data_IF_820967196947
#
_entry.id   IF_820967196947
#
_cell.length_a   1.000
_cell.length_b   1.000
_cell.length_c   1.000
_cell.angle_alpha   90.00
_cell.angle_beta   90.00
_cell.angle_gamma   90.00
#
_symmetry.space_group_name_H-M   'P 1'
#
loop_
_entity.id
_entity.type
_entity.pdbx_description
1 polymer ?
#
# COMPACT_ATOMS: atom_id res chain seq x y z
N UNK A 1 -7.97 0.81 0.05
CA UNK A 1 -8.36 -0.36 -0.45
C UNK A 1 -6.90 -1.19 -1.00
N UNK A 2 -7.05 -2.28 -1.40
CA UNK A 2 -5.31 -2.58 -1.94
C UNK A 2 -5.57 -4.01 -2.80
N UNK A 3 -5.00 -3.19 -4.07
CA UNK A 3 -5.20 -3.91 -5.44
C UNK A 3 -3.89 -4.90 -5.72
N UNK A 4 -4.02 -6.14 -5.59
CA UNK A 4 -2.79 -7.21 -6.35
C UNK A 4 -2.76 -7.43 -7.60
N UNK A 5 -1.61 -6.47 -8.40
CA UNK A 5 -1.31 -6.73 -9.88
C UNK A 5 -1.11 -8.46 -9.71
N UNK A 6 -1.48 -9.19 -10.90
CA UNK A 6 -0.92 -10.67 -11.28
C UNK A 6 0.64 -10.77 -11.81
N UNK A 7 1.48 -10.10 -10.92
CA UNK A 7 3.01 -10.02 -11.26
C UNK A 7 3.24 -10.59 -9.99
N UNK A 8 4.60 -10.91 -10.18
CA UNK A 8 5.69 -11.48 -8.77
C UNK A 8 6.83 -10.52 -9.34
N UNK A 9 7.28 -9.57 -8.67
CA UNK A 9 8.51 -8.64 -8.56
C UNK A 9 9.17 -9.29 -7.43
N UNK A 10 10.42 -9.56 -7.79
CA UNK A 10 11.97 -9.85 -6.73
C UNK A 10 12.49 -8.51 -6.39
N UNK A 11 12.48 -8.46 -5.21
CA UNK A 11 12.77 -7.34 -4.24
C UNK A 11 14.15 -6.89 -4.93
N UNK A 12 15.32 -7.86 -5.01
CA UNK A 12 16.53 -7.70 -5.68
C UNK A 12 16.40 -6.76 -6.54
N UNK A 13 15.89 -7.06 -7.72
CA UNK A 13 16.03 -6.50 -9.25
C UNK A 13 15.40 -4.90 -8.96
N UNK A 14 14.32 -4.80 -7.64
CA UNK A 14 13.99 -3.25 -7.81
C UNK A 14 15.40 -2.45 -7.10
N UNK A 15 15.71 -2.91 -5.81
CA UNK A 15 17.05 -2.75 -5.18
C UNK A 15 18.15 -2.50 -6.33
N UNK A 16 18.61 -3.17 -7.23
CA UNK A 16 20.01 -3.23 -8.37
C UNK A 16 19.47 -2.33 -9.61
N UNK A 17 17.65 -1.85 -10.01
CA UNK A 17 17.91 -1.30 -10.39
C UNK A 17 18.99 0.36 -10.80
N UNK A 18 20.16 0.53 -11.97
CA UNK A 18 20.14 1.80 -11.81
C UNK A 18 19.62 2.82 -11.60
N UNK A 19 18.20 3.33 -12.34
CA UNK A 19 17.85 4.33 -11.67
C UNK A 19 16.99 3.95 -10.63
N UNK A 20 16.96 3.53 -9.77
CA UNK A 20 16.38 3.79 -8.64
C UNK A 20 17.15 4.80 -7.68
N UNK A 21 16.31 6.10 -7.24
CA UNK A 21 15.76 7.22 -6.11
C UNK A 21 16.99 6.43 -5.31
N UNK A 22 18.09 6.72 -5.15
CA UNK A 22 19.01 6.77 -3.55
C UNK A 22 19.99 7.73 -3.08
N UNK A 23 19.10 9.07 -3.73
CA UNK A 23 19.90 10.04 -2.81
C UNK A 23 18.28 11.53 -2.44
N UNK A 24 17.46 10.31 -1.74
CA UNK A 24 16.13 11.42 -1.47
C UNK A 24 16.98 12.06 0.19
N UNK A 25 16.43 13.25 0.16
CA UNK A 25 17.24 13.48 1.57
C UNK A 25 17.00 13.03 3.00
N UNK A 26 17.61 12.88 3.68
CA UNK A 26 17.12 12.42 5.08
C UNK A 26 16.82 13.73 6.00
N UNK A 27 15.01 13.59 6.30
CA UNK A 27 14.13 14.36 6.47
C UNK A 27 13.55 14.07 8.37
N UNK A 28 13.49 15.32 8.96
CA UNK A 28 12.84 14.80 10.06
C UNK A 28 11.42 14.39 10.36
N UNK A 29 10.61 14.40 11.21
CA UNK A 29 9.50 13.65 10.98
C UNK A 29 8.04 14.63 10.88
N UNK A 30 8.61 16.16 11.31
CA UNK A 30 7.92 17.06 10.86
C UNK A 30 7.62 17.57 9.70
N UNK A 31 8.92 17.16 8.78
CA UNK A 31 8.57 17.32 7.06
C UNK A 31 8.27 16.46 7.02
N UNK A 32 8.79 15.28 7.13
CA UNK A 32 7.99 14.23 6.42
C UNK A 32 6.52 13.78 6.68
N UNK A 33 5.79 14.52 7.90
CA UNK A 33 4.74 13.90 8.34
C UNK A 33 3.65 15.27 7.83
N UNK A 34 4.33 15.71 7.23
CA UNK A 34 3.44 17.48 6.43
C UNK A 34 3.88 17.17 5.08
N UNK A 35 4.86 16.78 4.77
CA UNK A 35 5.23 16.54 2.81
C UNK A 35 4.21 15.20 2.55
N UNK A 36 3.74 15.07 1.13
CA UNK A 36 3.22 14.28 0.36
C UNK A 36 3.94 12.81 0.38
N UNK A 37 3.40 12.10 0.58
CA UNK A 37 3.66 10.87 1.00
C UNK A 37 4.12 10.31 -1.00
N UNK A 38 5.22 9.22 -0.48
CA UNK A 38 5.58 8.94 -2.40
C UNK A 38 6.44 7.50 -1.54
N UNK A 39 6.60 7.02 -2.62
CA UNK A 39 7.52 5.21 -2.78
C UNK A 39 8.58 5.71 -4.04
N UNK A 40 9.62 5.77 -3.42
CA UNK A 40 10.73 5.74 -4.42
C UNK A 40 10.96 4.79 -5.53
N UNK A 41 10.59 3.56 -5.06
CA UNK A 41 10.66 2.04 -6.09
C UNK A 41 9.49 2.29 -6.91
N UNK A 42 8.53 3.25 -7.01
CA UNK A 42 7.06 3.52 -7.54
C UNK A 42 7.48 3.64 -9.16
N UNK A 43 8.44 4.48 -8.80
CA UNK A 43 8.50 5.33 -10.73
C UNK A 43 9.16 3.57 -11.52
N UNK A 44 10.12 2.92 -10.73
CA UNK A 44 10.55 1.53 -11.57
C UNK A 44 9.91 0.67 -12.00
N UNK A 45 9.09 0.54 -10.44
CA UNK A 45 8.27 -0.36 -10.69
C UNK A 45 6.66 -0.38 -12.04
N UNK A 46 6.40 0.76 -12.03
CA UNK A 46 5.51 1.30 -13.28
C UNK A 46 6.69 0.88 -14.57
N UNK A 47 7.65 1.50 -14.78
CA UNK A 47 8.13 1.47 -15.70
C UNK A 47 8.58 -0.18 -16.13
N UNK A 48 8.76 -0.87 -15.28
CA UNK A 48 9.09 -2.38 -15.80
C UNK A 48 7.96 -3.27 -15.92
N UNK A 49 6.95 -2.77 -15.18
CA UNK A 49 5.78 -3.96 -14.80
C UNK A 49 4.32 -3.28 -15.11
N UNK A 50 4.09 -3.01 -16.53
CA UNK A 50 2.90 -2.47 -17.23
C UNK A 50 1.51 -2.81 -16.10
N UNK A 51 1.29 -4.47 -15.53
CA UNK A 51 0.47 -5.01 -14.46
C UNK A 51 0.22 -3.40 -13.58
N UNK A 52 1.50 -3.47 -13.04
CA UNK A 52 1.60 -2.35 -12.18
C UNK A 52 0.93 -0.82 -12.27
N UNK A 53 1.44 -0.71 -13.49
CA UNK A 53 0.80 0.90 -13.61
C UNK A 53 -0.38 0.49 -14.32
N UNK A 54 -1.07 -0.02 -14.80
CA UNK A 54 -2.19 0.10 -15.15
C UNK A 54 -3.39 -0.39 -14.10
N UNK A 55 -2.83 -1.25 -12.60
CA UNK A 55 -3.73 -1.12 -11.83
C UNK A 55 -3.43 0.44 -11.31
N UNK A 56 -2.31 0.85 -10.94
CA UNK A 56 -2.26 2.33 -10.69
C UNK A 56 -2.78 3.24 -10.76
N UNK A 57 -2.77 3.89 -12.37
CA UNK A 57 -3.18 4.29 -13.12
C UNK A 57 -4.44 4.18 -13.24
N UNK A 58 -5.74 2.95 -13.14
CA UNK A 58 -6.81 2.97 -13.12
C UNK A 58 -7.22 3.70 -11.52
N UNK A 59 -6.77 2.93 -10.49
CA UNK A 59 -6.86 3.74 -8.98
C UNK A 59 -6.46 5.53 -9.04
N UNK A 60 -5.60 6.00 -9.16
CA UNK A 60 -5.26 7.56 -9.38
C UNK A 60 -6.62 8.33 -9.90
N UNK A 61 -7.41 7.37 -10.77
CA UNK A 61 -9.03 8.42 -10.94
C UNK A 61 -9.69 8.58 -10.14
N UNK A 62 -9.53 7.62 -8.95
CA UNK A 62 -10.87 7.95 -8.03
C UNK A 62 -10.03 8.13 -6.80
N UNK A 63 -8.85 7.98 -6.31
CA UNK A 63 -8.24 8.21 -4.69
C UNK A 63 -6.42 8.57 -5.23
N UNK A 64 -6.35 8.94 -3.98
CA UNK A 64 -4.88 9.07 -3.81
C UNK A 64 -4.00 7.55 -3.56
N UNK A 65 -3.20 7.32 -4.50
CA UNK A 65 -2.42 5.80 -4.90
C UNK A 65 -1.25 5.84 -4.84
N UNK A 66 -1.00 4.58 -4.36
CA UNK A 66 0.84 3.99 -4.61
C UNK A 66 0.82 2.97 -4.18
N UNK A 67 1.87 2.47 -4.88
CA UNK A 67 2.81 1.10 -4.40
C UNK A 67 3.26 1.28 -2.89
N UNK A 68 3.46 -0.11 -2.81
CA UNK A 68 3.88 -0.54 -0.97
C UNK A 68 4.51 -1.38 -1.35
N UNK A 69 5.98 -0.89 -0.34
CA UNK A 69 6.80 -2.02 -0.52
C UNK A 69 7.97 -1.73 -1.98
N UNK A 70 8.40 -2.64 -2.43
CA UNK A 70 8.61 -2.80 -3.99
C UNK A 70 7.85 -3.35 -4.86
N UNK A 71 6.73 -3.73 -4.73
CA UNK A 71 5.32 -4.27 -5.67
C UNK A 71 4.93 -5.58 -4.93
N UNK A 72 4.57 -6.57 -6.00
CA UNK A 72 3.46 -5.61 -6.93
C UNK A 72 2.41 -4.69 -6.32
N UNK A 73 1.87 -5.08 -4.71
CA UNK A 73 0.90 -4.35 -4.26
C UNK A 73 0.81 -2.69 -4.47
N UNK A 74 -0.67 -2.07 -5.17
CA UNK A 74 -1.21 -0.93 -5.03
C UNK A 74 -1.89 -0.82 -4.32
N UNK A 75 -1.83 0.25 -3.40
CA UNK A 75 -3.21 0.35 -2.31
C UNK A 75 -3.36 2.05 -2.80
N UNK A 76 -5.19 2.50 -3.07
CA UNK A 76 -5.81 3.34 -2.58
C UNK A 76 -6.22 4.33 -1.49
N UNK A 77 -6.43 5.45 -1.25
CA UNK A 77 -6.70 5.90 -0.12
C UNK A 77 -8.36 6.02 0.33
N UNK A 78 -8.77 5.94 1.57
CA UNK A 78 -10.22 6.42 1.33
C UNK A 78 -10.75 7.29 3.04
N UNK A 79 -11.87 7.54 2.76
CA UNK A 79 -11.99 8.54 4.23
C UNK A 79 -13.27 7.64 4.80
N UNK A 80 -13.34 6.48 3.99
CA UNK A 80 -14.71 5.92 4.28
C UNK A 80 -14.72 4.13 3.76
N UNK A 81 -15.16 3.30 4.45
CA UNK A 81 -14.81 1.65 3.66
C UNK A 81 -16.05 1.90 2.75
N UNK A 82 -17.53 2.78 3.26
CA UNK A 82 -18.25 3.02 2.12
C UNK A 82 -17.82 2.85 0.22
N UNK A 83 -17.28 4.09 0.49
CA UNK A 83 -16.34 4.30 -0.01
C UNK A 83 -15.83 3.62 -1.13
N UNK A 84 -14.79 3.00 -0.51
CA UNK A 84 -13.81 2.02 -1.13
C UNK A 84 -14.11 1.06 -1.62
N UNK A 85 -15.80 0.20 -0.76
CA UNK A 85 -16.08 -1.03 -1.36
C UNK A 85 -16.83 -0.24 -2.76
N UNK A 86 -17.71 0.83 -2.74
CA UNK A 86 -18.20 1.27 -4.22
C UNK A 86 -17.31 1.34 -5.48
N UNK A 87 -15.99 1.59 -4.88
CA UNK A 87 -14.95 1.52 -6.25
C UNK A 87 -14.05 0.54 -6.37
N UNK A 88 -14.18 -0.74 -5.13
CA UNK A 88 -13.71 -2.15 -5.71
C UNK A 88 -14.97 -2.83 -6.53
N UNK A 89 -16.50 -2.45 -6.10
CA UNK A 89 -17.44 -3.53 -7.20
C UNK A 89 -17.24 -2.91 -8.68
N UNK A 90 -16.36 -1.70 -8.86
CA UNK A 90 -16.17 -1.14 -10.30
C UNK A 90 -14.89 -1.85 -11.12
N UNK A 91 -13.92 -2.50 -10.26
CA UNK A 91 -12.74 -3.43 -10.87
C UNK A 91 -13.24 -4.39 -11.87
N UNK A 92 -12.33 -4.62 -12.66
CA UNK A 92 -13.01 -6.17 -13.51
C UNK A 92 -12.88 -7.64 -12.32
N UNK A 93 -13.69 -8.33 -12.84
CA UNK A 93 -14.03 -9.64 -11.64
C UNK A 93 -12.66 -10.73 -11.43
N UNK A 94 -11.66 -10.35 -12.90
CA UNK A 94 -10.45 -10.94 -12.54
C UNK A 94 -9.52 -10.06 -11.52
N UNK A 95 -9.66 -9.22 -11.41
CA UNK A 95 -8.86 -7.90 -10.50
C UNK A 95 -8.69 -8.71 -8.62
N UNK A 96 -7.29 -9.09 -8.76
CA UNK A 96 -7.30 -9.41 -7.28
C UNK A 96 -7.18 -8.34 -6.11
N UNK A 97 -8.11 -7.88 -5.56
CA UNK A 97 -8.40 -6.91 -4.56
C UNK A 97 -9.29 -7.06 -3.26
N UNK A 98 -9.16 -6.19 -2.17
CA UNK A 98 -9.77 -6.31 -1.01
C UNK A 98 -9.70 -4.67 -0.37
N UNK A 99 -10.68 -4.52 0.58
CA UNK A 99 -10.82 -3.46 1.64
C UNK A 99 -10.09 -3.87 2.39
N UNK A 100 -9.32 -3.09 3.50
CA UNK A 100 -9.22 -3.23 4.65
C UNK A 100 -8.88 -1.79 5.61
N UNK A 101 -8.69 -1.55 6.64
CA UNK A 101 -8.88 -0.93 7.69
C UNK A 101 -7.46 -0.58 8.09
N UNK A 102 -6.24 0.28 7.95
CA UNK A 102 -5.17 0.68 8.62
C UNK A 102 -5.30 0.75 9.96
N UNK A 103 -4.59 0.62 10.78
CA UNK A 103 -4.47 0.11 12.61
C UNK A 103 -3.41 0.84 13.20
N UNK A 104 -3.01 1.94 13.75
CA UNK A 104 -1.79 2.19 14.51
C UNK A 104 -1.27 1.27 15.50
N UNK A 105 -2.24 0.59 16.03
CA UNK A 105 -1.92 -0.72 16.72
C UNK A 105 -2.16 -1.94 16.40
N UNK A 106 -1.09 -2.91 15.91
CA UNK A 106 -1.24 -4.23 15.48
C UNK A 106 -2.33 -5.25 16.04
N UNK A 107 -3.15 -5.43 15.38
CA UNK A 107 -4.55 -6.73 15.60
C UNK A 107 -3.57 -7.65 16.66
N UNK A 108 -2.05 -8.25 16.44
CA UNK A 108 -1.24 -9.22 17.06
C UNK A 108 -1.41 -8.58 19.08
N UNK A 109 -0.91 -7.14 19.00
CA UNK A 109 -1.25 -6.75 19.80
C UNK A 109 -2.37 -6.52 20.89
N UNK A 110 -3.47 -6.05 20.10
CA UNK A 110 -4.52 -5.76 20.45
C UNK A 110 -5.52 -7.25 21.28
N UNK A 111 -4.93 -8.54 20.62
CA UNK A 111 -5.46 -9.95 20.65
C UNK A 111 -4.40 -10.26 22.12
N UNK A 112 -3.54 -9.99 22.44
CA UNK A 112 -2.46 -10.18 23.55
C UNK A 112 -2.95 -9.76 24.53
N UNK A 113 -2.75 -8.68 24.76
CA UNK A 113 -3.36 -7.75 25.59
C UNK A 113 -5.05 -8.34 26.43
N UNK A 114 -5.83 -8.39 25.50
CA UNK A 114 -7.33 -9.07 26.00
C UNK A 114 -6.65 -9.99 26.81
N UNK A 115 -6.11 -11.28 25.70
CA UNK A 115 -5.58 -12.57 26.53
C UNK A 115 -5.69 -12.35 27.75
N UNK A 116 -4.46 -11.49 28.53
CA UNK A 116 -4.07 -11.10 29.59
C UNK A 116 -4.86 -10.62 30.46
N UNK A 117 -5.68 -9.30 30.10
CA UNK A 117 -6.62 -8.65 31.00
C UNK A 117 -7.93 -9.52 31.73
N UNK A 118 -8.23 -10.99 30.51
CA UNK A 118 -9.36 -12.04 30.76
C UNK A 118 -8.21 -12.43 31.51
N UNK A 119 -6.85 -13.02 31.31
CA UNK A 119 -6.65 -14.00 32.36
C UNK A 119 -6.34 -13.66 34.39
N UNK A 120 -6.85 -12.13 34.41
CA UNK A 120 -5.96 -11.63 35.66
C UNK A 120 -7.66 -11.03 36.00
N UNK A 121 -8.96 -11.91 35.47
CA UNK A 121 -10.48 -11.94 36.20
C UNK A 121 -10.71 -13.21 37.09
N UNK A 122 -10.10 -13.72 37.54
CA UNK A 122 -10.12 -14.79 37.98
C UNK A 122 -9.72 -14.93 39.46
#
# INVERSE_FOLDING_TARGET
>A
MVVRPDVSIATVDIFTHPDLTRDTPKRNWELLHKTKYENDCEKIVRLLYPEVDKQLSWLLQYAPSRLTGTGSCVFAEFDSQKEAQSILRQLPENTTAFVAKGQNISPLHQKLARIFADSKSF
#
